data_IF_811731444649
#
_entry.id   IF_811731444649
#
_cell.length_a   1.000
_cell.length_b   1.000
_cell.length_c   1.000
_cell.angle_alpha   90.00
_cell.angle_beta   90.00
_cell.angle_gamma   90.00
#
_symmetry.space_group_name_H-M   'P 1'
#
loop_
_entity.id
_entity.type
_entity.pdbx_description
1 polymer ?
#
# COMPACT_ATOMS: atom_id res chain seq x y z
N UNK A 1 -28.75 -21.97 11.73
CA UNK A 1 -28.43 -20.96 11.66
C UNK A 1 -28.43 -20.57 13.85
N UNK A 2 -27.59 -20.04 14.10
CA UNK A 2 -27.32 -19.52 15.39
C UNK A 2 -28.19 -18.29 15.49
N UNK A 3 -29.28 -18.50 16.69
CA UNK A 3 -29.95 -16.96 16.94
C UNK A 3 -29.11 -15.90 17.11
N UNK A 4 -29.20 -14.54 16.89
CA UNK A 4 -28.76 -13.70 16.87
C UNK A 4 -28.10 -13.55 19.11
N UNK A 5 -27.40 -13.08 19.05
CA UNK A 5 -26.80 -12.68 20.64
C UNK A 5 -26.54 -11.22 20.46
N UNK A 6 -26.95 -10.57 21.82
CA UNK A 6 -26.88 -9.07 21.81
C UNK A 6 -25.41 -9.17 22.41
N UNK A 7 -24.82 -10.01 23.10
CA UNK A 7 -23.77 -10.04 24.11
C UNK A 7 -22.65 -10.06 23.22
N UNK A 8 -22.65 -11.32 22.34
CA UNK A 8 -21.54 -11.44 21.19
C UNK A 8 -21.07 -9.61 20.34
N UNK A 9 -22.66 -9.36 20.35
CA UNK A 9 -22.69 -8.22 18.90
C UNK A 9 -22.20 -6.75 19.74
N UNK A 10 -22.10 -6.83 21.07
CA UNK A 10 -21.75 -5.91 21.86
C UNK A 10 -19.96 -5.84 21.71
N UNK A 11 -19.76 -7.36 21.98
CA UNK A 11 -18.14 -7.32 21.53
C UNK A 11 -17.35 -6.68 20.07
N UNK A 12 -18.42 -6.83 19.30
CA UNK A 12 -17.80 -6.24 18.08
C UNK A 12 -17.83 -4.77 18.04
N UNK A 13 -18.43 -3.99 18.46
CA UNK A 13 -18.61 -2.41 18.94
C UNK A 13 -17.15 -2.04 18.96
N UNK A 14 -16.53 -1.64 17.35
CA UNK A 14 -15.05 -0.85 17.12
C UNK A 14 -15.01 0.55 18.48
N UNK A 15 -15.95 1.07 18.45
CA UNK A 15 -15.80 2.75 19.92
C UNK A 15 -15.68 2.37 20.75
N UNK A 16 -15.07 2.44 21.67
CA UNK A 16 -15.18 2.80 23.00
C UNK A 16 -16.10 3.51 23.68
N UNK A 17 -16.44 4.94 23.14
CA UNK A 17 -17.34 5.45 23.69
C UNK A 17 -18.91 5.33 23.71
N UNK A 18 -19.16 5.08 22.27
CA UNK A 18 -20.10 4.14 21.50
C UNK A 18 -20.75 2.59 22.49
N UNK A 19 -19.53 1.75 22.68
CA UNK A 19 -19.55 0.43 23.33
C UNK A 19 -19.95 0.96 24.88
N UNK A 20 -19.72 1.74 25.53
CA UNK A 20 -19.48 1.86 27.04
C UNK A 20 -21.00 2.59 27.20
N UNK A 21 -21.40 3.64 26.31
CA UNK A 21 -22.59 4.12 26.60
C UNK A 21 -23.64 2.92 25.53
N UNK A 22 -23.18 2.09 25.29
CA UNK A 22 -24.61 0.76 24.75
C UNK A 22 -24.53 -0.12 25.77
N UNK A 23 -24.04 -0.33 26.41
CA UNK A 23 -23.83 -1.39 27.89
C UNK A 23 -24.74 -0.97 28.43
N UNK A 24 -24.95 0.43 28.48
CA UNK A 24 -26.23 1.36 29.73
C UNK A 24 -27.36 0.68 28.94
N UNK A 25 -27.98 0.90 27.73
CA UNK A 25 -29.18 0.08 26.89
C UNK A 25 -29.23 -0.97 27.21
N UNK A 26 -28.29 -2.00 27.34
CA UNK A 26 -28.18 -3.09 27.16
C UNK A 26 -28.95 -3.82 28.70
N UNK A 27 -28.88 -2.85 29.58
CA UNK A 27 -28.78 -3.41 30.72
C UNK A 27 -30.10 -2.41 31.18
N UNK A 28 -31.06 -1.51 30.36
CA UNK A 28 -32.10 -1.33 30.76
C UNK A 28 -33.11 -2.10 29.77
N UNK A 29 -32.30 -2.66 28.74
CA UNK A 29 -33.39 -3.95 27.92
C UNK A 29 -33.54 -5.36 29.28
N UNK A 30 -32.68 -5.64 29.39
CA UNK A 30 -32.72 -6.99 30.34
C UNK A 30 -33.16 -6.74 31.51
N UNK A 31 -33.16 -4.99 32.02
CA UNK A 31 -34.16 -4.67 33.56
C UNK A 31 -35.46 -4.37 33.07
N UNK A 32 -36.14 -4.95 32.06
CA UNK A 32 -37.30 -4.46 31.48
C UNK A 32 -37.43 -2.99 30.90
N UNK A 33 -36.58 -2.46 31.21
CA UNK A 33 -36.96 -0.57 31.24
C UNK A 33 -36.98 -0.27 29.37
N UNK A 34 -37.49 -0.99 28.61
CA UNK A 34 -37.47 -0.70 27.20
C UNK A 34 -37.78 0.36 26.72
N UNK A 35 -38.65 1.65 27.42
CA UNK A 35 -38.71 2.94 26.71
C UNK A 35 -37.12 3.68 27.15
N UNK A 36 -36.78 3.57 28.56
CA UNK A 36 -35.45 4.12 28.65
C UNK A 36 -34.41 3.77 27.76
N UNK A 37 -34.57 2.22 27.29
CA UNK A 37 -33.40 1.40 26.04
C UNK A 37 -33.41 1.62 24.96
N UNK A 38 -34.99 2.15 24.17
CA UNK A 38 -35.24 2.70 23.07
C UNK A 38 -34.63 4.44 22.96
N UNK A 39 -34.86 5.44 23.92
CA UNK A 39 -34.13 6.32 24.16
C UNK A 39 -32.82 6.62 24.33
N UNK A 40 -32.04 5.93 25.29
CA UNK A 40 -31.11 5.54 24.92
C UNK A 40 -29.97 4.93 24.11
N UNK A 41 -30.84 4.14 23.17
CA UNK A 41 -30.06 3.73 22.11
C UNK A 41 -30.18 4.44 20.35
N UNK A 42 -31.18 5.37 20.81
CA UNK A 42 -31.26 6.19 19.96
C UNK A 42 -29.89 7.61 20.03
N UNK A 43 -29.89 8.03 21.07
CA UNK A 43 -28.49 8.52 22.03
C UNK A 43 -27.30 8.03 21.74
N UNK A 44 -26.94 7.25 21.48
CA UNK A 44 -25.89 5.73 21.02
C UNK A 44 -25.79 5.99 19.52
N UNK A 45 -26.80 6.05 18.98
CA UNK A 45 -26.75 5.81 17.48
C UNK A 45 -26.50 7.01 16.90
N UNK A 46 -26.83 8.28 17.61
CA UNK A 46 -26.40 9.52 17.32
C UNK A 46 -25.11 10.05 17.41
N UNK A 47 -24.37 9.62 18.61
CA UNK A 47 -23.02 9.81 19.18
C UNK A 47 -22.68 9.16 18.09
N UNK A 48 -22.85 7.84 17.87
CA UNK A 48 -21.49 7.24 16.86
C UNK A 48 -21.62 7.34 15.82
N UNK A 49 -22.60 8.09 15.24
CA UNK A 49 -22.46 8.55 13.82
C UNK A 49 -21.57 9.82 13.71
N UNK A 50 -21.32 10.76 14.93
CA UNK A 50 -21.01 11.85 15.19
C UNK A 50 -19.45 11.77 15.50
N UNK A 51 -19.06 10.50 15.67
CA UNK A 51 -18.02 9.91 16.35
C UNK A 51 -17.21 9.57 14.90
N UNK A 52 -17.88 8.62 14.05
CA UNK A 52 -17.90 8.51 12.71
C UNK A 52 -17.65 9.34 11.84
N UNK A 53 -18.49 10.31 11.40
CA UNK A 53 -17.80 11.76 11.18
C UNK A 53 -16.53 12.14 11.25
N UNK A 54 -15.90 12.67 12.68
CA UNK A 54 -14.96 12.73 12.89
C UNK A 54 -13.83 12.18 12.74
N UNK A 55 -14.08 10.95 12.94
CA UNK A 55 -12.74 10.12 12.26
C UNK A 55 -12.46 9.74 11.02
N UNK A 56 -13.36 9.97 9.65
CA UNK A 56 -13.82 10.14 8.69
C UNK A 56 -13.07 11.47 8.22
N UNK A 57 -13.96 13.01 8.90
CA UNK A 57 -12.90 13.94 8.71
C UNK A 57 -11.50 13.79 8.94
N UNK A 58 -10.66 13.28 10.43
CA UNK A 58 -9.54 13.18 10.37
C UNK A 58 -8.70 12.10 9.73
N UNK A 59 -9.01 11.25 9.62
CA UNK A 59 -8.52 10.10 9.38
C UNK A 59 -8.32 10.19 7.07
N UNK A 60 -9.11 10.57 7.02
CA UNK A 60 -9.64 10.74 5.83
C UNK A 60 -10.09 11.87 4.62
N UNK A 61 -9.56 12.88 5.66
CA UNK A 61 -9.62 14.57 5.32
C UNK A 61 -11.19 15.16 4.66
N UNK A 62 -11.85 14.58 4.78
CA UNK A 62 -13.30 14.30 3.89
C UNK A 62 -13.93 15.78 4.02
N UNK A 63 -13.98 16.27 3.20
CA UNK A 63 -14.60 17.53 3.14
C UNK A 63 -16.11 17.57 3.54
N UNK A 64 -17.15 16.88 3.03
CA UNK A 64 -18.09 16.52 3.27
C UNK A 64 -18.33 16.48 5.14
N UNK A 65 -17.92 15.16 5.37
CA UNK A 65 -17.60 15.15 6.88
C UNK A 65 -17.57 16.43 7.46
N UNK A 66 -16.63 17.17 7.14
CA UNK A 66 -15.91 18.77 7.81
C UNK A 66 -17.78 19.03 7.40
N UNK A 67 -17.82 19.58 6.67
CA UNK A 67 -19.23 20.30 6.42
C UNK A 67 -20.13 20.02 7.35
N UNK A 68 -20.56 18.82 7.19
CA UNK A 68 -21.98 18.05 8.12
C UNK A 68 -21.44 18.68 9.43
N UNK A 69 -20.32 17.97 9.65
CA UNK A 69 -19.88 18.59 11.56
C UNK A 69 -19.83 19.75 11.95
N UNK A 70 -19.72 20.87 10.84
CA UNK A 70 -19.47 22.03 11.07
C UNK A 70 -21.07 22.85 11.01
N UNK A 71 -21.73 22.54 10.05
CA UNK A 71 -23.39 22.94 10.08
C UNK A 71 -24.44 22.20 11.54
N UNK A 72 -23.40 20.85 11.99
CA UNK A 72 -23.92 20.29 13.18
C UNK A 72 -23.42 21.12 14.09
N UNK A 73 -22.50 21.35 14.31
CA UNK A 73 -22.07 22.67 15.39
C UNK A 73 -22.91 23.79 15.34
N UNK A 74 -22.87 24.21 14.26
CA UNK A 74 -23.78 25.59 14.09
C UNK A 74 -24.88 25.46 14.55
N UNK A 75 -25.91 24.56 14.28
CA UNK A 75 -27.27 24.25 14.97
C UNK A 75 -27.25 24.44 16.39
N UNK A 76 -25.79 23.22 17.04
CA UNK A 76 -26.34 23.22 18.25
C UNK A 76 -25.60 24.73 18.72
N UNK A 77 -24.66 25.44 18.23
CA UNK A 77 -24.62 26.91 19.31
C UNK A 77 -25.79 27.62 18.70
N UNK A 78 -26.91 27.81 18.04
CA UNK A 78 -27.73 28.71 17.67
C UNK A 78 -28.90 28.00 18.66
N UNK A 79 -28.85 26.87 19.69
CA UNK A 79 -29.82 26.63 20.31
C UNK A 79 -31.19 26.31 19.72
N UNK A 80 -30.66 25.76 18.32
CA UNK A 80 -31.86 25.16 17.94
C UNK A 80 -32.82 23.81 18.66
N UNK A 81 -33.79 23.76 18.89
CA UNK A 81 -34.34 22.45 19.56
C UNK A 81 -33.74 21.05 19.62
N UNK A 82 -32.98 20.73 20.58
CA UNK A 82 -32.23 19.26 20.44
C UNK A 82 -32.19 18.21 19.66
N UNK A 83 -33.95 18.41 19.33
CA UNK A 83 -34.60 17.17 18.40
C UNK A 83 -34.16 17.54 17.03
N UNK A 84 -33.97 19.03 16.79
CA UNK A 84 -33.95 18.57 14.93
C UNK A 84 -32.69 18.65 14.11
N UNK A 85 -31.64 18.75 14.78
CA UNK A 85 -30.28 18.88 14.49
C UNK A 85 -29.92 16.56 14.86
N UNK A 86 -30.52 16.00 15.45
CA UNK A 86 -30.17 14.90 15.51
C UNK A 86 -30.99 14.23 14.72
N UNK A 87 -32.16 14.54 13.92
CA UNK A 87 -32.82 14.40 13.08
C UNK A 87 -32.09 14.59 11.33
N UNK A 88 -31.86 15.64 11.30
CA UNK A 88 -30.89 16.19 10.13
C UNK A 88 -29.41 15.03 10.39
N UNK A 89 -29.13 14.82 11.32
CA UNK A 89 -27.55 14.30 10.84
C UNK A 89 -28.08 12.95 10.04
N UNK A 90 -29.07 11.66 10.57
CA UNK A 90 -29.02 10.66 9.94
C UNK A 90 -29.16 10.77 8.36
N UNK A 91 -30.32 11.73 7.95
CA UNK A 91 -30.46 11.80 6.65
C UNK A 91 -29.32 12.63 5.68
N UNK A 92 -28.52 13.61 6.59
CA UNK A 92 -27.78 14.25 5.97
C UNK A 92 -26.54 12.89 5.78
N UNK A 93 -26.17 12.35 6.13
CA UNK A 93 -25.33 11.45 6.73
C UNK A 93 -25.76 9.82 5.16
N UNK A 94 -26.74 9.72 5.07
CA UNK A 94 -27.59 9.27 4.22
C UNK A 94 -27.77 9.60 3.01
N UNK A 95 -27.82 10.77 2.89
CA UNK A 95 -27.90 11.98 1.09
C UNK A 95 -26.68 12.21 0.97
N UNK A 96 -25.85 12.96 1.38
CA UNK A 96 -24.30 13.39 1.11
C UNK A 96 -23.24 12.28 1.30
N UNK A 97 -22.99 11.54 2.29
CA UNK A 97 -22.30 10.39 2.42
C UNK A 97 -22.89 9.29 2.24
N UNK A 98 -23.66 8.94 2.12
CA UNK A 98 -23.93 7.10 1.65
C UNK A 98 -24.01 6.26 2.42
N UNK A 99 -23.62 6.94 3.97
CA UNK A 99 -22.99 5.99 4.94
C UNK A 99 -23.92 4.39 5.02
N UNK A 100 -25.15 4.86 5.25
CA UNK A 100 -25.81 3.36 4.50
C UNK A 100 -26.50 3.34 3.61
N UNK A 101 -27.28 1.97 3.02
CA UNK A 101 -28.66 1.96 2.53
C UNK A 101 -29.69 2.29 2.87
N UNK A 102 -30.78 1.72 1.87
CA UNK A 102 -31.73 2.16 1.81
C UNK A 102 -32.64 1.83 3.25
N UNK A 103 -32.27 0.73 3.34
CA UNK A 103 -32.93 -0.14 4.52
C UNK A 103 -32.81 -0.15 5.89
N UNK A 104 -31.38 0.19 5.93
CA UNK A 104 -30.64 0.91 7.39
C UNK A 104 -31.29 2.41 7.46
N UNK A 105 -31.35 3.07 6.33
CA UNK A 105 -31.71 4.34 6.91
C UNK A 105 -33.22 4.44 7.51
N UNK A 106 -34.12 4.05 6.67
CA UNK A 106 -35.60 2.98 7.54
C UNK A 106 -35.75 2.35 8.07
N UNK A 107 -34.80 1.68 8.99
CA UNK A 107 -34.65 1.23 10.27
C UNK A 107 -34.30 2.29 11.41
N UNK A 108 -33.24 3.37 11.42
CA UNK A 108 -32.71 4.30 11.84
C UNK A 108 -33.97 5.65 12.10
N UNK A 109 -34.93 5.62 11.41
CA UNK A 109 -35.49 6.59 11.28
C UNK A 109 -36.70 5.90 12.25
N UNK A 110 -37.26 4.68 12.30
CA UNK A 110 -38.13 4.36 12.61
C UNK A 110 -38.21 3.67 14.27
N UNK A 111 -36.88 3.77 14.51
CA UNK A 111 -36.37 4.06 16.05
C UNK A 111 -36.35 5.22 16.56
N UNK A 112 -36.06 6.46 15.32
CA UNK A 112 -36.03 7.75 16.00
C UNK A 112 -37.43 8.01 16.22
N UNK A 113 -38.64 7.58 15.44
CA UNK A 113 -40.11 7.78 15.50
C UNK A 113 -40.81 7.32 16.76
N UNK A 114 -40.15 5.71 17.59
CA UNK A 114 -40.31 5.15 18.24
C UNK A 114 -39.75 6.25 19.46
N UNK A 115 -38.85 6.69 19.60
CA UNK A 115 -38.11 7.48 20.72
C UNK A 115 -39.16 8.48 20.96
N UNK A 116 -39.40 9.22 20.17
CA UNK A 116 -39.73 10.50 19.98
C UNK A 116 -41.36 10.12 20.73
N UNK A 117 -42.23 8.92 20.64
CA UNK A 117 -43.69 8.59 21.17
C UNK A 117 -42.99 8.03 22.98
N UNK A 118 -41.68 7.34 22.71
CA UNK A 118 -41.44 7.00 23.96
C UNK A 118 -41.33 8.46 25.43
N UNK A 119 -41.13 9.83 24.24
CA UNK A 119 -40.56 10.62 25.31
C UNK A 119 -42.02 11.34 25.18
N UNK A 120 -43.00 11.49 24.43
CA UNK A 120 -43.67 12.47 24.35
C UNK A 120 -44.86 12.03 24.83
N UNK A 121 -45.76 12.30 25.96
CA UNK A 121 -46.91 12.08 26.07
C UNK A 121 -48.41 11.82 24.94
N UNK A 122 -48.85 10.71 24.39
CA UNK A 122 -49.82 11.08 23.01
C UNK A 122 -51.16 11.73 24.47
N UNK A 123 -51.37 12.51 23.70
CA UNK A 123 -52.76 12.96 24.40
C UNK A 123 -54.24 12.55 24.22
N UNK A 124 -54.27 11.68 24.35
CA UNK A 124 -55.91 10.60 24.24
C UNK A 124 -56.43 10.78 25.28
N UNK A 125 -57.58 10.95 25.19
CA UNK A 125 -58.89 11.65 25.79
C UNK A 125 -59.15 10.49 27.24
N UNK A 126 -58.14 8.96 27.61
CA UNK A 126 -58.73 8.16 28.88
C UNK A 126 -57.39 8.21 29.23
N UNK A 127 -56.03 8.21 29.00
CA UNK A 127 -54.82 7.63 29.99
C UNK A 127 -53.65 7.85 29.61
N UNK A 128 -53.28 9.42 30.76
CA UNK A 128 -52.26 10.18 30.27
C UNK A 128 -51.00 9.04 30.26
N UNK A 129 -50.67 7.85 29.45
CA UNK A 129 -49.68 6.92 29.33
C UNK A 129 -48.67 7.18 28.30
N UNK A 130 -47.60 7.58 28.59
CA UNK A 130 -46.35 7.61 27.59
C UNK A 130 -46.40 5.79 26.96
N UNK A 131 -46.18 5.74 25.41
CA UNK A 131 -45.96 4.64 24.61
C UNK A 131 -45.05 4.08 25.17
N UNK A 132 -45.15 2.60 25.46
CA UNK A 132 -44.06 1.88 25.74
C UNK A 132 -43.86 0.65 24.75
N UNK A 133 -42.40 0.59 24.08
CA UNK A 133 -42.57 -0.66 22.84
C UNK A 133 -42.05 -1.74 23.57
N UNK A 134 -42.31 -3.13 22.93
CA UNK A 134 -42.81 -4.60 23.60
C UNK A 134 -41.16 -5.01 23.95
N UNK A 135 -40.51 -6.36 24.79
CA UNK A 135 -39.52 -6.34 24.33
C UNK A 135 -38.72 -6.91 23.15
N UNK A 136 -39.72 -7.22 22.31
CA UNK A 136 -39.57 -7.76 20.70
C UNK A 136 -39.05 -6.42 19.72
N UNK A 137 -40.44 -5.76 19.95
CA UNK A 137 -40.10 -4.28 19.06
C UNK A 137 -38.25 -3.95 19.58
N UNK A 138 -37.77 -3.49 21.02
CA UNK A 138 -36.33 -3.25 21.36
C UNK A 138 -35.73 -3.84 21.12
N UNK A 139 -35.78 -5.01 21.03
CA UNK A 139 -35.03 -6.44 20.65
C UNK A 139 -34.59 -5.99 19.06
N UNK A 140 -35.20 -5.71 18.43
CA UNK A 140 -35.28 -5.22 17.18
C UNK A 140 -35.00 -4.45 17.17
N UNK A 141 -35.23 -3.31 17.51
CA UNK A 141 -34.04 -2.12 17.42
C UNK A 141 -32.40 -2.16 17.56
N UNK A 142 -32.15 -2.01 19.05
CA UNK A 142 -31.23 -3.30 19.34
C UNK A 142 -30.26 -3.90 18.18
N UNK A 143 -31.01 -4.92 17.67
CA UNK A 143 -29.86 -5.70 16.73
C UNK A 143 -29.93 -4.71 15.45
N UNK A 144 -31.15 -3.46 14.70
CA UNK A 144 -30.40 -3.12 13.67
C UNK A 144 -29.19 -2.10 13.91
N UNK A 145 -29.73 -1.63 14.90
CA UNK A 145 -28.84 -0.28 15.65
C UNK A 145 -26.91 -0.69 16.11
N UNK A 146 -26.75 -2.04 16.21
CA UNK A 146 -25.99 -2.75 16.19
C UNK A 146 -24.99 -3.36 14.65
N UNK A 147 -25.98 -3.84 14.08
CA UNK A 147 -25.48 -4.99 12.85
C UNK A 147 -25.28 -4.13 12.05
N UNK A 148 -26.48 -2.53 11.90
CA UNK A 148 -26.60 -1.92 10.83
C UNK A 148 -24.98 -0.62 10.51
N UNK A 149 -25.10 -0.21 11.89
CA UNK A 149 -24.13 0.91 12.60
C UNK A 149 -23.20 0.84 13.53
N UNK A 150 -23.46 0.15 14.67
CA UNK A 150 -22.35 0.06 15.80
C UNK A 150 -21.46 -0.19 15.69
N UNK A 151 -21.47 -1.92 14.83
CA UNK A 151 -20.30 -2.66 14.46
C UNK A 151 -19.29 -2.53 13.27
N UNK A 152 -20.34 -1.48 12.13
CA UNK A 152 -19.83 -0.53 10.84
C UNK A 152 -18.31 -0.40 11.34
N UNK A 153 -17.55 -0.29 10.80
CA UNK A 153 -16.63 0.53 10.83
C UNK A 153 -16.72 2.22 10.24
N UNK A 154 -16.17 3.22 10.70
CA UNK A 154 -16.50 5.05 10.16
C UNK A 154 -16.03 4.78 9.05
N UNK A 155 -15.08 4.56 8.46
CA UNK A 155 -14.62 4.83 7.20
C UNK A 155 -15.32 4.39 6.08
N UNK A 156 -16.03 3.09 6.32
CA UNK A 156 -16.50 2.15 5.47
C UNK A 156 -17.91 2.01 4.77
N UNK A 157 -18.65 3.08 4.61
CA UNK A 157 -19.83 2.58 4.10
C UNK A 157 -19.86 2.56 2.55
N UNK A 158 -20.48 1.71 1.84
CA UNK A 158 -20.13 1.23 0.52
C UNK A 158 -20.03 2.20 -0.94
N UNK A 159 -20.88 3.49 -0.02
CA UNK A 159 -20.33 4.63 -1.55
C UNK A 159 -19.57 5.43 -1.46
N UNK A 160 -19.67 6.18 0.06
CA UNK A 160 -18.72 7.01 0.37
C UNK A 160 -17.37 6.84 -0.50
N UNK A 161 -16.56 5.75 -0.06
CA UNK A 161 -15.56 5.62 -0.84
C UNK A 161 -15.05 5.86 -2.10
N UNK A 162 -16.12 4.95 -2.67
CA UNK A 162 -15.70 5.13 -4.00
C UNK A 162 -15.76 6.23 -4.72
N UNK A 163 -16.82 7.39 -4.45
CA UNK A 163 -16.59 8.46 -5.13
C UNK A 163 -15.62 9.54 -4.40
N UNK A 164 -15.07 9.34 -3.05
CA UNK A 164 -14.12 9.71 -2.35
C UNK A 164 -12.70 9.21 -2.32
N UNK A 165 -12.02 7.91 -2.70
CA UNK A 165 -11.36 7.81 -3.66
C UNK A 165 -10.55 8.05 -4.90
N UNK A 166 -11.67 8.04 -5.40
CA UNK A 166 -11.52 7.86 -6.83
C UNK A 166 -10.99 10.11 -7.06
N UNK A 167 -12.11 10.61 -6.32
CA UNK A 167 -12.06 12.10 -6.17
C UNK A 167 -10.73 12.43 -5.56
N UNK A 168 -10.09 11.87 -4.64
CA UNK A 168 -9.08 12.21 -4.41
C UNK A 168 -7.42 11.92 -4.50
N UNK A 169 -7.79 10.68 -5.31
CA UNK A 169 -6.80 10.08 -6.65
C UNK A 169 -6.52 11.12 -7.89
N UNK A 170 -7.50 12.05 -8.36
CA UNK A 170 -7.88 12.93 -9.40
C UNK A 170 -7.44 14.00 -8.61
N UNK A 171 -7.04 14.82 -7.32
CA UNK A 171 -7.14 15.66 -6.93
C UNK A 171 -5.03 15.70 -6.28
N UNK A 172 -5.04 14.58 -5.42
CA UNK A 172 -3.61 14.21 -5.23
C UNK A 172 -2.62 14.38 -6.64
N UNK A 173 -3.30 13.70 -8.09
CA UNK A 173 -2.36 13.78 -9.12
C UNK A 173 -2.28 15.21 -9.75
N UNK A 174 -3.52 15.90 -9.53
CA UNK A 174 -3.78 17.18 -10.24
C UNK A 174 -2.68 18.44 -9.05
N UNK A 175 -2.37 17.78 -7.60
CA UNK A 175 -1.11 18.17 -7.35
C UNK A 175 -0.05 18.10 -7.62
N UNK A 176 0.20 17.42 -8.39
CA UNK A 176 1.80 17.32 -9.05
C UNK A 176 1.97 15.80 -8.35
N UNK A 177 1.76 15.48 -7.22
CA UNK A 177 2.67 14.35 -7.34
C UNK A 177 2.73 13.35 -7.37
N UNK A 178 4.23 12.87 -7.76
CA UNK A 178 4.70 11.86 -8.22
C UNK A 178 4.28 10.46 -7.80
N UNK A 179 4.84 9.33 -8.36
CA UNK A 179 3.85 8.33 -7.78
C UNK A 179 4.55 7.69 -6.69
N UNK A 180 5.84 7.69 -6.05
CA UNK A 180 6.34 7.35 -4.64
C UNK A 180 5.81 8.25 -3.51
N UNK A 181 5.50 9.28 -3.57
CA UNK A 181 4.97 10.51 -2.77
C UNK A 181 3.06 10.35 -2.89
N UNK A 182 2.68 9.24 -3.57
CA UNK A 182 1.08 9.19 -3.47
C UNK A 182 1.39 7.72 -3.15
N UNK A 183 2.13 6.84 -2.78
CA UNK A 183 1.94 5.20 -2.65
C UNK A 183 2.34 5.70 -1.21
N UNK A 184 2.86 6.40 -0.38
CA UNK A 184 2.86 6.56 0.84
C UNK A 184 2.12 7.54 1.37
N UNK A 185 1.11 8.32 0.38
CA UNK A 185 -0.47 8.81 0.95
C UNK A 185 -1.23 7.76 1.01
N UNK A 186 -1.47 7.47 0.19
CA UNK A 186 -1.84 6.13 0.18
C UNK A 186 -2.46 4.80 0.91
N UNK A 187 -0.93 4.58 1.16
CA UNK A 187 -0.88 3.65 2.59
C UNK A 187 -1.25 4.22 3.87
N UNK A 188 -0.74 5.38 3.95
CA UNK A 188 -0.91 6.12 5.49
C UNK A 188 -2.16 6.19 5.41
N UNK A 189 -3.08 6.72 4.70
CA UNK A 189 -4.65 7.54 4.18
C UNK A 189 -5.59 6.53 4.46
N UNK A 190 -5.19 5.49 3.47
CA UNK A 190 -6.44 4.53 3.37
C UNK A 190 -5.82 3.35 3.56
N UNK A 191 -4.79 2.47 3.22
CA UNK A 191 -4.76 1.17 3.26
C UNK A 191 -4.59 0.56 4.72
N UNK A 192 -3.62 1.73 5.75
CA UNK A 192 -4.22 1.52 7.06
C UNK A 192 -5.10 1.11 7.80
N UNK A 193 -6.18 1.75 7.41
CA UNK A 193 -7.42 2.27 8.17
C UNK A 193 -8.28 1.28 7.34
N UNK A 194 -8.20 0.33 5.91
CA UNK A 194 -9.01 -0.33 5.49
C UNK A 194 -9.53 -1.33 5.75
N UNK A 195 -10.91 -1.83 6.57
CA UNK A 195 -11.43 -2.95 6.85
C UNK A 195 -11.34 -3.97 5.87
N UNK A 196 -11.15 -5.63 6.01
CA UNK A 196 -10.94 -6.74 5.33
C UNK A 196 -12.04 -6.64 4.28
N UNK A 197 -13.80 -6.59 5.02
CA UNK A 197 -14.79 -6.40 4.57
C UNK A 197 -15.05 -5.66 3.21
N UNK A 198 -14.90 -4.47 2.96
CA UNK A 198 -14.67 -3.37 1.64
C UNK A 198 -13.82 -3.97 0.47
N UNK A 199 -12.59 -4.87 1.28
CA UNK A 199 -11.28 -5.12 -0.29
C UNK A 199 -12.22 -5.92 -1.11
N UNK A 200 -13.25 -6.81 -1.12
CA UNK A 200 -13.59 -7.12 -2.50
C UNK A 200 -14.56 -6.66 -3.24
N UNK A 201 -14.77 -5.22 -2.98
CA UNK A 201 -15.99 -4.24 -3.15
C UNK A 201 -14.61 -3.30 -4.54
N UNK A 202 -13.58 -2.80 -3.43
CA UNK A 202 -12.51 -1.65 -4.16
C UNK A 202 -11.81 -2.58 -4.90
N UNK A 203 -11.49 -3.38 -4.97
CA UNK A 203 -10.55 -4.36 -5.99
C UNK A 203 -11.45 -4.83 -7.22
N UNK A 204 -12.24 -4.55 -7.09
CA UNK A 204 -13.47 -4.99 -8.34
C UNK A 204 -13.55 -4.00 -9.24
N UNK A 205 -14.06 -2.49 -8.59
CA UNK A 205 -14.06 -1.74 -8.90
C UNK A 205 -12.28 -1.04 -9.63
N UNK A 206 -11.69 -1.04 -8.91
CA UNK A 206 -10.33 -0.33 -9.10
C UNK A 206 -10.06 -1.40 -10.77
N UNK A 207 -10.20 -2.85 -10.70
CA UNK A 207 -9.96 -3.56 -11.51
C UNK A 207 -10.83 -2.98 -13.03
N UNK A 208 -11.68 -2.41 -13.06
CA UNK A 208 -12.41 -1.95 -13.99
C UNK A 208 -12.00 -1.10 -14.61
N UNK A 209 -11.22 0.02 -13.71
CA UNK A 209 -10.32 1.55 -13.89
C UNK A 209 -9.21 1.28 -14.17
N UNK A 210 -8.41 0.41 -14.12
CA UNK A 210 -7.56 -0.35 -14.39
C UNK A 210 -7.52 -1.11 -15.61
N UNK A 211 -8.14 -1.88 -16.21
CA UNK A 211 -8.01 -2.86 -16.87
C UNK A 211 -9.38 -3.14 -17.98
N UNK A 212 -10.38 -2.61 -17.69
CA UNK A 212 -11.53 -2.85 -18.54
C UNK A 212 -11.94 -1.52 -19.25
N UNK A 213 -12.38 -0.08 -18.50
CA UNK A 213 -12.68 0.66 -18.75
C UNK A 213 -11.75 1.61 -19.73
N UNK A 214 -11.77 2.45 -20.70
CA UNK A 214 -10.98 3.22 -21.33
C UNK A 214 -12.15 4.85 -21.19
N UNK A 215 -11.61 5.84 -20.83
CA UNK A 215 -12.27 7.18 -21.18
C UNK A 215 -11.15 8.15 -21.08
N UNK A 216 -10.76 9.37 -21.41
CA UNK A 216 -9.88 10.57 -21.15
C UNK A 216 -9.77 11.01 -19.65
N UNK A 217 -10.21 10.67 -18.65
CA UNK A 217 -10.25 11.19 -17.29
C UNK A 217 -9.87 9.63 -16.55
N UNK A 218 -10.36 8.11 -17.01
CA UNK A 218 -9.65 7.56 -16.30
C UNK A 218 -8.14 6.76 -16.62
N UNK A 219 -7.95 7.27 -17.96
CA UNK A 219 -6.62 7.12 -19.01
C UNK A 219 -5.63 8.07 -17.98
N UNK A 220 -5.72 8.84 -18.08
CA UNK A 220 -5.09 9.94 -17.47
C UNK A 220 -4.77 9.84 -16.02
N UNK A 221 -5.00 9.23 -15.33
CA UNK A 221 -5.50 8.37 -14.19
C UNK A 221 -5.07 7.04 -13.92
N UNK A 222 -4.63 6.11 -14.77
CA UNK A 222 -4.55 4.85 -15.04
C UNK A 222 -3.44 3.93 -13.84
N UNK A 223 -2.44 4.88 -13.88
CA UNK A 223 -1.49 4.59 -13.54
C UNK A 223 -1.16 4.94 -12.02
N UNK A 224 -2.14 6.09 -11.21
CA UNK A 224 -2.50 6.09 -10.05
C UNK A 224 -3.48 5.21 -9.26
N UNK A 225 -4.54 4.39 -10.06
CA UNK A 225 -5.58 3.50 -10.08
C UNK A 225 -4.88 2.68 -9.89
N UNK A 226 -3.89 2.21 -10.59
CA UNK A 226 -2.94 0.85 -10.70
C UNK A 226 -2.12 0.98 -9.60
N UNK A 227 -1.73 1.92 -8.85
CA UNK A 227 -1.19 1.69 -7.68
C UNK A 227 -1.25 1.58 -6.61
N UNK A 228 -2.96 2.36 -6.52
CA UNK A 228 -3.69 2.00 -5.33
C UNK A 228 -3.89 0.71 -5.57
N UNK A 229 -4.51 -0.07 -6.06
CA UNK A 229 -5.03 -1.75 -6.50
C UNK A 229 -4.07 -2.53 -5.81
N UNK A 230 -2.40 -2.19 -6.44
CA UNK A 230 -1.08 -2.92 -5.96
C UNK A 230 -0.90 -3.04 -4.43
N UNK A 231 -1.43 -1.50 -3.55
CA UNK A 231 -0.75 -1.30 -2.73
C UNK A 231 -2.35 -2.29 -1.79
N UNK A 232 -3.29 -2.67 -2.30
CA UNK A 232 -4.18 -3.61 -1.82
C UNK A 232 -3.91 -4.39 -1.86
N UNK A 233 -3.58 -4.98 -2.71
CA UNK A 233 -2.90 -6.68 -3.19
C UNK A 233 -2.03 -7.02 -2.67
N UNK A 234 -0.94 -5.89 -2.20
CA UNK A 234 0.02 -5.92 -1.05
C UNK A 234 0.08 -6.25 0.24
N UNK A 235 -1.06 -5.34 0.32
CA UNK A 235 -1.53 -5.39 1.98
C UNK A 235 -2.68 -6.62 2.39
N UNK A 236 -3.24 -6.74 1.38
CA UNK A 236 -4.56 -7.95 1.57
C UNK A 236 -4.63 -9.49 0.58
N UNK A 237 -3.28 -9.86 0.60
CA UNK A 237 -2.51 -10.90 -0.43
C UNK A 237 -3.64 -12.23 -0.30
N UNK A 238 -3.87 -12.46 0.68
CA UNK A 238 -4.63 -13.78 0.83
C UNK A 238 -6.35 -14.00 0.35
N UNK A 239 -7.01 -12.56 0.77
CA UNK A 239 -8.28 -11.81 0.73
C UNK A 239 -8.23 -11.71 -0.72
N UNK A 240 -7.39 -11.19 -1.44
CA UNK A 240 -7.21 -10.90 -2.85
C UNK A 240 -7.41 -12.14 -3.81
N UNK A 241 -6.83 -13.22 -3.48
CA UNK A 241 -6.44 -14.49 -3.59
C UNK A 241 -7.80 -15.39 -3.68
N UNK A 242 -8.45 -15.12 -2.29
CA UNK A 242 -10.00 -15.57 -2.42
C UNK A 242 -10.66 -15.37 -3.55
N UNK A 243 -10.61 -13.98 -3.59
CA UNK A 243 -12.03 -13.47 -4.13
C UNK A 243 -11.69 -13.44 -5.65
N UNK A 244 -10.21 -13.61 -6.24
CA UNK A 244 -10.10 -13.79 -7.47
C UNK A 244 -10.15 -15.18 -8.10
N UNK A 245 -10.12 -16.17 -7.21
CA UNK A 245 -10.55 -17.47 -7.40
C UNK A 245 -11.93 -17.54 -7.73
N UNK A 246 -12.46 -16.62 -6.80
CA UNK A 246 -14.37 -16.60 -6.92
C UNK A 246 -14.89 -15.86 -8.63
N UNK A 247 -14.18 -14.97 -9.26
CA UNK A 247 -14.46 -14.24 -10.07
C UNK A 247 -13.95 -13.85 -11.52
N UNK A 248 -14.61 -14.09 -12.02
CA UNK A 248 -14.37 -14.32 -14.35
C UNK A 248 -13.52 -12.86 -14.39
N UNK A 249 -13.59 -11.76 -13.53
CA UNK A 249 -13.26 -10.58 -14.62
C UNK A 249 -11.73 -9.99 -14.86
N UNK A 250 -11.03 -10.98 -13.90
CA UNK A 250 -9.56 -11.02 -14.08
C UNK A 250 -9.29 -11.66 -15.57
N UNK A 251 -9.96 -12.51 -16.15
CA UNK A 251 -9.76 -13.03 -17.56
C UNK A 251 -10.26 -11.85 -18.41
N UNK A 252 -11.15 -10.88 -17.90
CA UNK A 252 -11.83 -10.16 -19.58
C UNK A 252 -11.32 -9.08 -18.99
N UNK A 253 -9.81 -8.80 -19.61
CA UNK A 253 -8.98 -7.42 -19.69
C UNK A 253 -9.11 -6.49 -21.27
N UNK A 254 -9.06 -5.33 -21.51
CA UNK A 254 -9.21 -4.76 -22.61
C UNK A 254 -7.74 -4.49 -23.67
N UNK A 255 -7.69 -5.31 -24.85
CA UNK A 255 -6.84 -5.88 -25.62
C UNK A 255 -6.32 -4.05 -26.11
N UNK A 256 -6.11 -3.29 -24.97
CA UNK A 256 -5.39 -1.67 -25.57
C UNK A 256 -3.65 -1.88 -24.83
N UNK A 257 -2.90 -1.58 -25.78
CA UNK A 257 -1.20 -2.16 -25.46
C UNK A 257 -0.95 -1.51 -23.78
N UNK A 258 -1.46 -0.05 -23.85
CA UNK A 258 -1.34 0.84 -22.26
C UNK A 258 -1.93 -0.17 -20.98
N UNK A 259 -3.24 -0.25 -21.42
CA UNK A 259 -4.10 -1.53 -20.10
C UNK A 259 -3.09 -2.60 -20.34
N UNK A 260 -2.84 -3.25 -21.26
CA UNK A 260 -1.92 -4.37 -21.39
C UNK A 260 -0.80 -4.34 -20.51
N UNK A 261 -0.14 -3.08 -20.88
CA UNK A 261 1.13 -2.99 -20.04
C UNK A 261 1.18 -3.07 -18.41
N UNK A 262 0.02 -2.21 -17.71
CA UNK A 262 -0.58 -1.90 -16.71
C UNK A 262 -0.52 -3.45 -16.24
N UNK A 263 -1.08 -4.16 -17.17
CA UNK A 263 -1.27 -5.34 -16.67
C UNK A 263 -0.19 -6.86 -16.34
N UNK A 264 0.81 -6.31 -17.75
CA UNK A 264 2.01 -7.24 -16.89
C UNK A 264 2.24 -6.17 -15.95
N UNK A 265 2.40 -5.60 -15.58
CA UNK A 265 2.82 -4.81 -14.11
C UNK A 265 2.40 -5.77 -12.63
N UNK A 266 1.44 -5.61 -12.61
CA UNK A 266 0.12 -6.58 -11.97
C UNK A 266 0.59 -7.78 -11.99
N UNK A 267 0.67 -8.43 -13.05
CA UNK A 267 1.34 -9.69 -12.64
C UNK A 267 2.95 -10.11 -12.62
N UNK A 268 3.68 -9.60 -12.71
CA UNK A 268 4.97 -9.12 -12.49
C UNK A 268 5.21 -9.12 -10.69
N UNK A 269 4.33 -8.47 -10.40
CA UNK A 269 4.25 -7.89 -8.65
C UNK A 269 3.67 -9.12 -8.41
N UNK A 270 2.41 -9.65 -9.06
CA UNK A 270 1.49 -10.83 -8.32
C UNK A 270 1.21 -11.56 -8.90
N UNK A 271 2.68 -12.68 -9.00
CA UNK A 271 2.64 -13.65 -10.14
C UNK A 271 1.78 -15.08 -9.51
N UNK A 272 1.06 -14.80 -8.77
CA UNK A 272 0.06 -15.98 -8.11
C UNK A 272 -1.49 -15.62 -9.04
N UNK A 273 -1.32 -14.63 -9.35
CA UNK A 273 -2.62 -13.95 -10.28
C UNK A 273 -2.66 -14.71 -11.49
N UNK A 274 -1.54 -14.95 -12.24
CA UNK A 274 -1.16 -15.51 -13.53
C UNK A 274 -1.44 -16.73 -13.37
N UNK A 275 -1.66 -17.76 -11.89
CA UNK A 275 -2.00 -18.82 -12.43
C UNK A 275 -3.42 -18.97 -12.37
N UNK A 276 -4.12 -18.40 -11.32
CA UNK A 276 -6.02 -18.06 -11.44
C UNK A 276 -5.93 -17.49 -12.99
N UNK A 277 -5.70 -17.25 -13.89
CA UNK A 277 -6.07 -17.16 -15.10
C UNK A 277 -6.32 -18.86 -15.70
N UNK A 278 -7.52 -18.50 -16.43
CA UNK A 278 -7.81 -19.59 -17.27
C UNK A 278 -7.62 -19.09 -19.07
N UNK A 279 -7.39 -20.34 -20.02
CA UNK A 279 -7.30 -20.08 -20.77
C UNK A 279 -7.23 -18.61 -21.80
N UNK A 280 -8.54 -17.97 -21.54
CA UNK A 280 -8.48 -17.02 -22.46
C UNK A 280 -7.59 -16.11 -21.88
N UNK A 281 -8.10 -15.98 -20.26
CA UNK A 281 -6.76 -14.86 -19.52
C UNK A 281 -5.38 -14.80 -20.31
N UNK A 282 -5.06 -16.19 -20.08
CA UNK A 282 -3.29 -16.34 -20.80
C UNK A 282 -3.36 -16.54 -22.22
N UNK A 283 -4.16 -16.85 -22.84
CA UNK A 283 -3.86 -16.48 -24.45
C UNK A 283 -3.88 -14.70 -24.15
N UNK A 284 -4.52 -13.78 -24.22
CA UNK A 284 -4.86 -12.53 -24.20
C UNK A 284 -3.06 -11.64 -23.40
N UNK A 285 -2.36 -12.55 -22.41
CA UNK A 285 -0.90 -12.10 -22.25
C UNK A 285 -0.14 -12.83 -23.09
N UNK A 286 -0.25 -13.60 -23.56
CA UNK A 286 0.29 -14.44 -24.79
C UNK A 286 1.11 -13.30 -26.01
N UNK A 287 -0.78 -13.54 -26.61
CA UNK A 287 -0.80 -12.41 -27.64
C UNK A 287 0.08 -11.07 -27.44
N UNK A 288 -0.30 -10.74 -26.45
CA UNK A 288 0.59 -9.06 -26.09
C UNK A 288 2.14 -9.51 -25.98
N UNK A 289 2.44 -10.57 -25.48
CA UNK A 289 4.30 -11.00 -25.33
C UNK A 289 4.82 -11.00 -26.86
N UNK A 290 4.02 -11.78 -27.13
CA UNK A 290 4.25 -11.90 -29.06
C UNK A 290 4.34 -10.93 -29.91
N UNK A 291 3.57 -9.30 -29.49
CA UNK A 291 4.18 -8.25 -30.22
C UNK A 291 5.11 -7.53 -29.83
N UNK A 292 5.26 -8.06 -28.16
CA UNK A 292 5.78 -7.16 -27.18
C UNK A 292 7.35 -8.13 -26.48
N UNK A 293 8.11 -8.55 -27.26
CA UNK A 293 9.34 -10.05 -26.82
C UNK A 293 9.68 -8.92 -25.61
N UNK A 294 10.22 -7.79 -25.50
CA UNK A 294 10.98 -7.23 -24.88
C UNK A 294 10.58 -7.26 -23.55
N UNK A 295 9.07 -7.35 -23.24
CA UNK A 295 8.15 -6.99 -21.93
C UNK A 295 8.45 -8.66 -21.51
N UNK A 296 8.79 -9.65 -22.15
CA UNK A 296 8.99 -10.95 -21.34
C UNK A 296 10.32 -11.26 -20.42
N UNK A 297 11.03 -9.97 -20.10
CA UNK A 297 11.96 -9.98 -19.03
C UNK A 297 11.27 -9.54 -17.50
N UNK A 298 9.76 -8.46 -17.49
CA UNK A 298 9.03 -8.75 -16.71
C UNK A 298 8.52 -9.61 -15.96
N UNK A 299 8.29 -10.85 -16.72
CA UNK A 299 7.51 -11.89 -16.65
C UNK A 299 8.06 -12.81 -16.19
N UNK A 300 8.19 -13.20 -14.86
CA UNK A 300 9.41 -14.29 -14.38
C UNK A 300 8.11 -15.47 -14.32
N UNK A 301 6.56 -15.38 -14.13
CA UNK A 301 5.41 -16.05 -14.07
C UNK A 301 5.47 -17.11 -15.13
N UNK A 302 5.82 -16.69 -16.27
CA UNK A 302 6.19 -17.67 -17.22
C UNK A 302 7.70 -18.85 -17.53
N UNK A 303 8.32 -18.24 -16.83
CA UNK A 303 10.20 -19.31 -16.42
C UNK A 303 9.35 -20.12 -15.25
N UNK A 304 10.00 -21.25 -15.90
CA UNK A 304 9.77 -22.71 -14.61
C UNK A 304 10.28 -22.20 -13.05
N UNK A 305 11.82 -21.20 -12.89
CA UNK A 305 11.93 -21.01 -11.92
C UNK A 305 12.66 -19.77 -12.43
N UNK A 306 12.92 -18.94 -11.22
CA UNK A 306 13.79 -17.82 -11.46
C UNK A 306 15.00 -17.76 -11.63
N UNK A 307 15.84 -18.84 -11.43
CA UNK A 307 17.23 -19.23 -12.14
C UNK A 307 17.41 -19.18 -13.38
N UNK A 308 16.07 -20.09 -13.88
CA UNK A 308 15.76 -20.03 -15.60
C UNK A 308 15.74 -18.61 -16.51
N UNK A 309 14.86 -17.98 -15.37
CA UNK A 309 14.49 -16.62 -15.79
C UNK A 309 15.59 -15.34 -16.08
N UNK A 310 16.30 -15.56 -14.99
CA UNK A 310 17.43 -14.40 -14.39
C UNK A 310 18.80 -15.21 -16.07
N UNK A 311 18.83 -16.28 -16.15
CA UNK A 311 19.62 -17.24 -17.67
C UNK A 311 19.79 -16.02 -18.74
N UNK A 312 17.93 -16.38 -18.96
CA UNK A 312 17.48 -16.26 -20.07
C UNK A 312 17.41 -14.11 -20.49
N UNK A 313 17.29 -13.83 -19.61
CA UNK A 313 17.26 -12.14 -19.72
C UNK A 313 18.43 -11.72 -19.42
N UNK A 314 19.17 -11.90 -18.24
CA UNK A 314 19.91 -11.35 -17.40
C UNK A 314 21.27 -10.61 -19.28
N UNK A 315 21.66 -11.84 -19.95
CA UNK A 315 22.06 -11.32 -20.79
C UNK A 315 21.86 -9.98 -22.10
N UNK A 316 20.46 -9.86 -21.79
CA UNK A 316 19.60 -8.98 -22.78
C UNK A 316 19.02 -7.50 -22.30
N UNK A 317 19.42 -7.48 -21.08
CA UNK A 317 19.10 -6.34 -19.68
C UNK A 317 19.91 -4.94 -20.18
N UNK A 318 18.70 -4.05 -20.11
CA UNK A 318 19.52 -2.76 -20.18
C UNK A 318 19.52 -2.30 -18.76
N UNK A 319 20.04 -1.20 -18.45
CA UNK A 319 20.13 -0.49 -17.48
C UNK A 319 18.91 -0.63 -16.27
N UNK A 320 17.92 0.26 -17.14
CA UNK A 320 16.47 0.12 -16.28
C UNK A 320 16.44 -1.95 -15.82
N UNK A 321 16.18 -2.65 -16.70
CA UNK A 321 15.78 -3.75 -16.76
C UNK A 321 16.38 -4.89 -15.79
N UNK A 322 17.93 -4.43 -15.72
CA UNK A 322 19.00 -5.17 -15.24
C UNK A 322 18.41 -4.64 -13.42
N UNK A 323 18.22 -3.43 -13.15
CA UNK A 323 17.57 -2.51 -12.13
C UNK A 323 16.34 -3.42 -11.50
N UNK A 324 15.48 -3.94 -12.85
CA UNK A 324 14.37 -4.72 -12.22
C UNK A 324 14.38 -6.05 -11.95
N UNK A 325 15.61 -6.95 -12.58
CA UNK A 325 16.19 -7.68 -12.24
C UNK A 325 16.64 -8.23 -10.23
N UNK A 326 17.41 -7.24 -10.57
CA UNK A 326 17.81 -6.83 -9.07
C UNK A 326 16.54 -7.15 -7.97
N UNK A 327 15.95 -6.03 -8.37
CA UNK A 327 14.63 -5.76 -7.54
C UNK A 327 13.77 -6.99 -7.54
N UNK A 328 13.77 -8.10 -8.29
CA UNK A 328 13.01 -9.69 -8.31
C UNK A 328 14.05 -10.31 -7.94
N UNK A 329 15.21 -10.30 -7.89
CA UNK A 329 16.74 -11.34 -7.22
C UNK A 329 16.15 -10.88 -6.13
N UNK A 330 16.20 -9.96 -5.18
CA UNK A 330 15.72 -9.58 -3.82
C UNK A 330 14.54 -10.29 -3.20
N UNK A 331 13.62 -10.38 -3.92
CA UNK A 331 12.40 -11.55 -3.83
C UNK A 331 12.38 -12.96 -2.91
N UNK A 332 13.73 -13.60 -4.02
CA UNK A 332 13.84 -15.05 -3.97
C UNK A 332 15.59 -14.97 -2.90
N UNK A 333 16.20 -13.71 -2.42
CA UNK A 333 17.33 -13.99 -1.94
C UNK A 333 18.51 -14.53 -2.50
N UNK A 334 18.36 -13.93 -3.76
CA UNK A 334 19.46 -14.26 -4.67
C UNK A 334 19.69 -13.21 -5.83
N UNK A 335 20.04 -12.08 -4.93
CA UNK A 335 20.72 -10.51 -5.29
C UNK A 335 21.99 -10.55 -5.46
N UNK A 336 22.79 -11.04 -4.80
CA UNK A 336 24.39 -11.03 -4.75
C UNK A 336 24.68 -12.14 -5.75
N UNK A 337 24.07 -13.52 -6.36
CA UNK A 337 24.61 -14.06 -7.53
C UNK A 337 24.37 -13.23 -8.68
N UNK A 338 22.98 -12.51 -8.27
CA UNK A 338 22.56 -11.79 -10.04
C UNK A 338 23.38 -10.60 -10.47
N UNK A 339 24.34 -9.77 -9.21
CA UNK A 339 25.11 -9.10 -9.50
C UNK A 339 26.53 -9.54 -10.18
N UNK A 340 26.81 -10.75 -9.41
CA UNK A 340 28.10 -11.63 -9.92
C UNK A 340 27.35 -12.45 -11.05
N UNK A 341 26.58 -12.43 -11.41
CA UNK A 341 26.64 -12.78 -12.94
C UNK A 341 26.28 -11.89 -14.05
N UNK A 342 25.64 -10.48 -13.17
CA UNK A 342 26.32 -9.32 -14.02
C UNK A 342 27.91 -9.09 -14.10
N UNK A 343 28.66 -9.51 -13.33
CA UNK A 343 29.93 -8.95 -13.93
C UNK A 343 30.43 -9.97 -14.64
N UNK A 344 29.81 -11.16 -14.66
CA UNK A 344 30.34 -12.05 -15.66
C UNK A 344 29.69 -11.99 -17.14
N UNK A 345 28.82 -10.92 -17.26
CA UNK A 345 27.79 -10.64 -18.49
C UNK A 345 29.45 -9.37 -18.82
N UNK A 346 29.62 -8.81 -17.57
CA UNK A 346 30.40 -7.58 -18.22
C UNK A 346 31.96 -8.32 -18.67
N UNK A 347 32.19 -9.36 -18.07
CA UNK A 347 33.57 -10.08 -18.49
C UNK A 347 33.81 -10.77 -19.95
N UNK A 348 32.08 -11.57 -19.99
CA UNK A 348 32.28 -11.48 -21.40
C UNK A 348 31.74 -10.73 -22.91
N UNK A 349 32.00 -9.50 -22.68
CA UNK A 349 32.11 -8.28 -22.98
C UNK A 349 33.04 -8.63 -24.50
N UNK A 350 32.05 -8.61 -26.12
CA UNK A 350 32.51 -9.04 -27.15
C UNK A 350 33.43 -8.21 -27.73
N UNK A 351 33.11 -6.66 -27.35
CA UNK A 351 33.59 -5.42 -28.16
C UNK A 351 34.17 -4.38 -26.96
N UNK A 352 35.03 -3.51 -27.50
CA UNK A 352 34.89 -2.23 -26.60
C UNK A 352 33.66 -1.28 -25.75
N UNK A 353 32.40 -1.65 -27.31
CA UNK A 353 31.84 -0.61 -26.98
C UNK A 353 30.65 -1.28 -25.87
N UNK A 354 30.57 -2.58 -26.19
CA UNK A 354 29.64 -3.22 -24.96
C UNK A 354 30.20 -3.31 -23.74
N UNK A 355 31.97 -3.08 -23.72
CA UNK A 355 32.32 -3.46 -22.75
C UNK A 355 32.23 -2.21 -21.79
N UNK A 356 31.94 -0.69 -22.32
CA UNK A 356 31.98 0.34 -21.98
C UNK A 356 29.97 0.10 -21.67
N UNK A 357 29.28 -0.35 -22.60
CA UNK A 357 27.86 -0.40 -21.93
C UNK A 357 27.68 -1.74 -20.76
N UNK A 358 28.23 -2.56 -20.79
CA UNK A 358 27.81 -3.76 -19.53
C UNK A 358 28.35 -2.88 -18.23
N UNK A 359 29.84 -2.33 -18.59
CA UNK A 359 30.34 -1.43 -17.00
C UNK A 359 29.05 -0.69 -16.43
N UNK A 360 28.14 -0.03 -17.61
CA UNK A 360 27.21 1.10 -17.11
C UNK A 360 26.49 -0.16 -16.68
N UNK A 361 25.45 -1.04 -17.35
CA UNK A 361 24.52 -1.60 -17.07
C UNK A 361 25.00 -2.19 -15.54
N UNK A 362 25.87 -3.45 -15.48
CA UNK A 362 26.04 -4.28 -14.58
C UNK A 362 26.82 -3.46 -13.56
N UNK A 363 27.76 -2.65 -13.75
CA UNK A 363 28.59 -2.75 -12.29
C UNK A 363 28.71 -0.99 -11.68
N UNK A 364 28.37 -0.13 -12.70
CA UNK A 364 29.06 1.54 -11.72
C UNK A 364 27.74 1.62 -10.73
N UNK A 365 26.64 1.38 -11.10
CA UNK A 365 25.14 2.39 -10.33
C UNK A 365 25.09 1.31 -8.77
N UNK A 366 25.70 -0.15 -9.11
CA UNK A 366 25.68 -1.07 -7.66
C UNK A 366 27.28 -1.51 -7.19
N UNK A 367 28.41 -0.54 -7.53
CA UNK A 367 29.40 -0.91 -6.91
C UNK A 367 29.25 -0.61 -5.76
N UNK A 368 28.85 0.27 -5.17
CA UNK A 368 28.17 0.32 -3.68
C UNK A 368 27.96 -0.75 -2.56
N UNK A 369 27.15 -1.70 -3.33
CA UNK A 369 26.53 -2.76 -2.91
C UNK A 369 27.48 -4.15 -3.19
N UNK A 370 29.12 -4.20 -3.13
CA UNK A 370 29.74 -4.76 -3.90
C UNK A 370 30.23 -5.50 -2.24
N UNK A 371 29.94 -7.00 -2.05
CA UNK A 371 30.83 -7.69 -0.85
C UNK A 371 32.45 -7.87 -1.45
N UNK A 372 33.20 -8.51 -1.02
CA UNK A 372 34.72 -8.62 -1.24
C UNK A 372 34.43 -9.55 -2.29
N UNK A 373 33.86 -10.77 -2.42
CA UNK A 373 33.36 -11.85 -3.72
C UNK A 373 32.93 -11.18 -5.01
N UNK A 374 32.29 -10.30 -4.98
CA UNK A 374 31.79 -9.37 -5.78
C UNK A 374 33.10 -9.02 -6.50
N UNK A 375 34.03 -7.85 -5.88
CA UNK A 375 35.67 -7.29 -5.97
C UNK A 375 36.26 -8.50 -6.46
N UNK A 376 36.60 -9.18 -5.85
CA UNK A 376 37.17 -10.92 -6.44
C UNK A 376 37.00 -10.98 -8.12
N UNK A 377 35.35 -10.92 -8.58
CA UNK A 377 35.07 -11.67 -9.40
C UNK A 377 35.85 -10.48 -10.41
N UNK A 378 34.82 -9.11 -10.23
CA UNK A 378 35.46 -8.32 -10.82
C UNK A 378 37.24 -7.93 -11.58
N UNK A 379 37.71 -8.29 -10.17
CA UNK A 379 39.25 -8.13 -10.84
C UNK A 379 39.46 -9.56 -11.89
N UNK A 380 39.38 -10.61 -11.46
CA UNK A 380 39.22 -11.75 -12.43
C UNK A 380 38.51 -11.75 -13.63
N UNK A 381 37.47 -11.16 -13.69
CA UNK A 381 37.12 -10.70 -15.13
C UNK A 381 37.85 -9.32 -16.43
N UNK A 382 38.03 -8.62 -15.19
CA UNK A 382 38.96 -7.64 -15.89
C UNK A 382 40.10 -7.81 -16.50
N UNK A 383 40.67 -8.79 -15.67
CA UNK A 383 42.03 -9.08 -16.26
C UNK A 383 42.38 -10.14 -17.20
N UNK A 384 41.43 -10.77 -17.83
CA UNK A 384 41.40 -11.75 -18.54
C UNK A 384 40.56 -11.29 -19.90
N UNK A 385 40.23 -10.65 -19.87
CA UNK A 385 39.29 -9.57 -21.07
C UNK A 385 40.13 -8.80 -21.96
N UNK A 386 40.65 -8.44 -22.99
CA UNK A 386 41.30 -7.89 -23.74
C UNK A 386 39.89 -6.52 -24.06
N UNK A 387 39.15 -6.71 -24.27
CA UNK A 387 37.88 -6.14 -24.17
C UNK A 387 37.78 -4.82 -23.39
N UNK A 388 37.89 -5.80 -22.17
CA UNK A 388 38.07 -4.70 -21.20
C UNK A 388 39.23 -3.86 -20.83
N UNK A 389 40.43 -4.77 -20.57
CA UNK A 389 41.80 -4.50 -20.16
C UNK A 389 42.61 -2.62 -21.02
N UNK A 390 41.84 -3.00 -22.63
CA UNK A 390 42.60 -2.21 -23.31
C UNK A 390 41.42 -1.51 -24.36
N UNK A 391 40.33 -1.14 -23.16
CA UNK A 391 39.66 0.16 -23.19
C UNK A 391 40.01 0.80 -23.09
N UNK A 392 39.88 2.56 -24.05
CA UNK A 392 39.89 3.95 -23.22
C UNK A 392 39.70 3.87 -21.61
N UNK A 393 38.11 3.73 -21.59
CA UNK A 393 37.73 4.21 -20.04
C UNK A 393 38.03 2.72 -19.29
N UNK A 394 38.86 2.30 -19.64
CA UNK A 394 39.42 1.34 -18.39
C UNK A 394 39.89 1.82 -16.89
N UNK A 395 40.55 3.44 -17.26
CA UNK A 395 41.27 3.58 -16.44
C UNK A 395 40.29 4.34 -15.55
N UNK A 396 39.25 5.38 -15.91
CA UNK A 396 38.30 5.52 -14.93
C UNK A 396 37.41 4.87 -14.44
N UNK A 397 37.24 3.76 -14.88
CA UNK A 397 36.07 2.44 -14.42
C UNK A 397 37.05 2.00 -13.45
N UNK A 398 38.42 1.97 -13.47
CA UNK A 398 38.85 0.54 -12.08
C UNK A 398 39.79 1.89 -11.60
N UNK A 399 39.39 3.14 -11.53
CA UNK A 399 39.64 4.02 -10.33
C UNK A 399 38.68 3.76 -9.51
N UNK A 400 37.37 3.66 -10.03
CA UNK A 400 35.99 3.89 -9.50
C UNK A 400 35.60 2.38 -8.78
N UNK A 401 35.89 1.63 -9.12
CA UNK A 401 36.45 0.25 -8.39
C UNK A 401 37.48 0.23 -7.31
N UNK A 402 38.57 0.44 -7.66
CA UNK A 402 39.41 0.72 -6.85
C UNK A 402 39.09 1.59 -5.80
N UNK A 403 38.89 2.83 -5.59
CA UNK A 403 38.75 3.72 -4.72
C UNK A 403 37.32 2.69 -3.71
N UNK A 404 36.55 2.42 -4.50
CA UNK A 404 35.41 1.14 -3.66
C UNK A 404 35.80 0.40 -2.64
N UNK A 405 37.03 -0.39 -2.89
CA UNK A 405 37.33 -1.57 -2.80
C UNK A 405 38.58 -1.26 -1.58
N UNK A 406 38.94 -0.33 -2.04
CA UNK A 406 40.32 0.46 -0.31
C UNK A 406 39.29 0.78 0.08
N UNK A 407 38.25 2.13 0.06
CA UNK A 407 37.29 1.73 1.18
C UNK A 407 36.63 1.28 2.11
N UNK A 408 36.23 -0.02 1.62
CA UNK A 408 35.30 -1.32 1.83
C UNK A 408 36.37 -2.20 2.73
N UNK A 409 37.52 -2.44 2.22
CA UNK A 409 38.14 -3.50 2.59
C UNK A 409 40.18 -3.57 2.34
N UNK A 410 40.32 -1.74 2.92
CA UNK A 410 41.65 -1.52 3.38
C UNK A 410 42.40 -2.50 4.43
N UNK A 411 41.96 -3.02 4.96
CA UNK A 411 42.75 -4.38 6.08
C UNK A 411 42.52 -4.86 5.67
N UNK A 412 41.71 -5.82 4.44
CA UNK A 412 42.10 -7.22 4.12
C UNK A 412 42.34 -6.90 2.55
N UNK A 413 43.04 -6.17 1.98
CA UNK A 413 43.97 -6.30 1.29
C UNK A 413 45.34 -5.74 1.50
N UNK A 414 45.65 -5.87 2.51
CA UNK A 414 46.88 -6.00 3.77
C UNK A 414 47.38 -7.32 4.54
N UNK A 415 46.24 -7.50 4.59
CA UNK A 415 46.05 -9.30 5.61
C UNK A 415 45.86 -10.43 4.73
N UNK A 416 44.95 -10.29 3.95
CA UNK A 416 44.65 -11.66 3.19
C UNK A 416 43.70 -11.14 1.98
N UNK A 417 43.84 -11.02 0.64
CA UNK A 417 43.08 -11.55 -0.42
C UNK A 417 43.58 -11.46 -1.51
N UNK A 418 43.96 -9.90 -1.93
CA UNK A 418 44.09 -9.92 -3.26
C UNK A 418 45.82 -9.42 -3.64
N UNK A 419 45.96 -10.63 -4.04
CA UNK A 419 47.65 -10.67 -4.75
C UNK A 419 47.49 -9.62 -6.00
N UNK A 420 48.16 -8.33 -5.66
CA UNK A 420 48.58 -7.24 -6.70
C UNK A 420 49.22 -7.43 -8.00
N UNK A 421 49.80 -8.71 -7.67
CA UNK A 421 50.36 -9.34 -8.81
C UNK A 421 49.61 -10.15 -9.81
N UNK A 422 48.73 -11.16 -9.42
CA UNK A 422 47.61 -11.96 -10.40
C UNK A 422 46.83 -10.97 -11.10
N UNK A 423 46.93 -10.01 -10.58
CA UNK A 423 46.08 -8.61 -11.55
C UNK A 423 46.59 -7.41 -11.90
N UNK A 424 47.61 -7.64 -12.68
CA UNK A 424 49.13 -6.63 -12.93
C UNK A 424 47.89 -5.42 -14.05
N UNK A 425 47.12 -5.58 -14.43
CA UNK A 425 46.47 -5.01 -15.48
C UNK A 425 45.15 -4.28 -14.69
N UNK A 426 44.67 -4.73 -13.91
CA UNK A 426 44.14 -3.74 -13.01
C UNK A 426 44.64 -2.54 -12.36
N UNK A 427 45.66 -3.43 -12.05
CA UNK A 427 46.62 -2.73 -10.81
C UNK A 427 47.68 -1.67 -11.25
N UNK A 428 48.04 -2.04 -12.19
CA UNK A 428 48.85 -0.89 -13.10
C UNK A 428 48.35 0.06 -13.94
N UNK A 429 46.48 0.12 -13.63
CA UNK A 429 45.54 0.82 -14.67
C UNK A 429 44.89 1.55 -13.64
N UNK A 430 45.22 2.15 -11.92
CA UNK A 430 44.98 2.52 -10.70
C UNK A 430 45.50 4.14 -10.07
N UNK A 431 45.23 4.94 -10.72
CA UNK A 431 45.85 6.22 -9.42
C UNK A 431 45.90 5.79 -7.57
N UNK A 432 46.84 5.05 -7.53
CA UNK A 432 46.31 4.48 -6.26
C UNK A 432 46.55 5.92 -5.27
N UNK A 433 47.91 6.25 -5.31
CA UNK A 433 48.23 7.27 -4.61
C UNK A 433 47.26 8.71 -4.00
N UNK A 434 46.61 8.86 -5.93
CA UNK A 434 45.24 10.01 -4.92
C UNK A 434 44.31 9.46 -4.47
N UNK A 435 43.93 8.23 -4.88
CA UNK A 435 42.57 7.57 -4.52
C UNK A 435 42.87 7.34 -3.07
N UNK A 436 44.01 6.21 -2.69
CA UNK A 436 43.85 6.29 -1.25
C UNK A 436 43.76 7.63 -0.50
N UNK A 437 44.21 8.71 -0.91
CA UNK A 437 44.91 10.17 -0.36
C UNK A 437 42.82 10.66 -0.10
N UNK A 438 42.55 10.94 -1.12
CA UNK A 438 40.74 11.21 -1.10
C UNK A 438 40.35 10.38 0.09
N UNK A 439 40.29 9.12 0.03
CA UNK A 439 39.19 8.49 0.76
C UNK A 439 39.56 8.42 2.01
N UNK A 440 40.96 8.30 2.37
CA UNK A 440 41.69 8.53 4.06
C UNK A 440 41.23 10.29 4.06
N UNK A 441 41.28 11.35 3.20
CA UNK A 441 40.30 12.62 3.77
C UNK A 441 39.32 12.67 3.99
N UNK A 442 38.46 11.91 3.29
CA UNK A 442 37.26 11.56 3.44
C UNK A 442 36.19 11.24 4.67
N UNK A 443 37.45 9.92 5.26
CA UNK A 443 37.26 9.35 6.74
C UNK A 443 37.47 10.47 7.82
N UNK A 444 38.01 10.90 7.65
CA UNK A 444 38.56 11.60 8.68
C UNK A 444 38.00 12.53 9.60
N UNK A 445 36.96 13.14 9.12
CA UNK A 445 35.75 13.87 9.61
C UNK A 445 34.90 12.50 10.44
N UNK A 446 34.62 11.81 10.06
CA UNK A 446 33.92 11.16 10.69
C UNK A 446 34.76 9.79 12.00
N UNK A 447 36.26 9.57 11.44
CA UNK A 447 37.18 8.81 12.38
C UNK A 447 36.83 10.73 13.86
N UNK A 448 37.16 11.77 13.49
CA UNK A 448 37.77 12.55 14.26
C UNK A 448 35.73 12.82 15.21
N UNK A 449 35.01 12.65 14.49
CA UNK A 449 33.54 12.69 15.40
C UNK A 449 33.68 11.65 16.04
N UNK A 450 33.93 10.32 15.99
CA UNK A 450 33.99 9.15 16.61
C UNK A 450 35.17 9.10 17.92
N UNK A 451 35.67 9.43 17.43
CA UNK A 451 37.19 9.78 18.67
C UNK A 451 36.89 10.55 19.75
N UNK A 452 35.73 12.02 18.53
CA UNK A 452 35.80 12.91 20.14
C UNK A 452 34.65 12.82 20.98
N UNK A 453 33.52 11.85 20.84
CA UNK A 453 32.76 11.04 21.02
C UNK A 453 32.71 10.19 22.20
N UNK A 454 34.17 9.04 21.65
CA UNK A 454 34.51 8.28 22.99
C UNK A 454 35.35 8.67 24.06
N UNK A 455 36.38 10.03 23.49
CA UNK A 455 37.34 10.86 24.32
C UNK A 455 36.92 11.86 25.27
N UNK A 456 35.14 11.78 25.15
CA UNK A 456 34.42 12.35 26.53
C UNK A 456 34.40 11.26 27.61
N UNK A 457 35.29 11.94 29.07
CA UNK A 457 35.37 11.45 30.21
C UNK A 457 34.22 10.86 30.39
N UNK A 458 34.35 10.02 30.92
CA UNK A 458 32.92 8.76 31.72
C UNK A 458 32.33 9.11 32.42
N UNK A 459 32.20 10.59 33.05
CA UNK A 459 31.73 11.30 33.98
C UNK A 459 30.46 12.35 33.27
N UNK A 460 30.29 12.88 31.84
CA UNK A 460 28.93 12.90 31.19
C UNK A 460 28.49 12.82 30.36
N UNK A 461 27.80 11.89 30.45
CA UNK A 461 27.10 11.02 29.75
C UNK A 461 25.42 11.60 30.62
N UNK A 462 24.84 12.54 29.68
CA UNK A 462 23.29 12.21 29.68
C UNK A 462 22.28 11.52 29.19
N UNK A 463 21.87 10.63 29.74
CA UNK A 463 20.77 9.76 29.02
C UNK A 463 21.55 7.78 29.27
#
# INVERSE_FOLDING_TARGET
MTPFSIELAIEKIIDKNSKENFLEVYKCYEAGCYRAAVGLLWSVVVTDIVSKLQKVEIDFNDSTAHKILAEIKTKQQKREKGSDWEQSIVKDVYERMKFFDQDTYENLLHLQKKRHLCSHPLIQESDNKLYTPTPEETKSFIRHALEDLLIVPAGFSRHALKDSILTDIDKLREAGLDIDSFKDVIQKRYIKHLPKEIVPILIKELWKFCFIKSDPKIDENRHFNAEFLFQIIGHYPEQCKEVFQKEDYINKVTTDDNILYVYIALLSRFEFIYDLLDSSGKAIVSNYLTKNEKMKIYCPFLSKNISEHLKEFLPKATHETFKYLLKLSDKFLVKNEVMILGIEEYGNSPSYDEADANFNIYVEDYINDYDFKMFQKYLEVSENNSQIYDRRKFYGSNNLVYKMLFKKYEILMGYHGIDSKKFPKFFSNVDKVNIEKQVKEEEKPEKDFLSALLSTDDSDLPF
#
